data_IF_939486908165
#
_entry.id   IF_939486908165
#
_cell.length_a   1.000
_cell.length_b   1.000
_cell.length_c   1.000
_cell.angle_alpha   90.00
_cell.angle_beta   90.00
_cell.angle_gamma   90.00
#
_symmetry.space_group_name_H-M   'P 1'
#
loop_
_entity.id
_entity.type
_entity.pdbx_description
1 polymer ?
#
# COMPACT_ATOMS: atom_id res chain seq x y z
N UNK A 1 35.55 13.20 28.98
CA UNK A 1 34.29 12.75 29.25
C UNK A 1 32.87 12.97 28.07
N UNK A 2 32.81 13.93 27.06
CA UNK A 2 32.16 13.57 26.10
C UNK A 2 31.71 12.67 25.06
N UNK A 3 32.98 11.72 24.76
CA UNK A 3 32.74 11.06 23.67
C UNK A 3 32.32 9.36 24.36
N UNK A 4 31.98 9.73 25.98
CA UNK A 4 31.40 8.14 26.72
C UNK A 4 29.98 8.44 26.93
N UNK A 5 29.33 9.97 26.64
CA UNK A 5 28.34 10.18 26.78
C UNK A 5 27.67 9.79 25.53
N UNK A 6 28.30 10.27 24.68
CA UNK A 6 27.37 9.81 23.04
C UNK A 6 27.54 8.43 22.78
N UNK A 7 28.87 7.53 23.14
CA UNK A 7 28.09 6.12 22.53
C UNK A 7 27.60 5.46 23.94
N UNK A 8 27.48 5.80 24.93
CA UNK A 8 26.30 5.22 25.99
C UNK A 8 24.71 5.54 25.22
N UNK A 9 24.45 6.77 24.91
CA UNK A 9 23.33 7.08 24.27
C UNK A 9 23.05 6.37 23.03
N UNK A 10 23.93 6.13 21.96
CA UNK A 10 24.19 5.23 20.64
C UNK A 10 23.86 4.11 21.17
N UNK A 11 24.34 3.34 22.27
CA UNK A 11 23.99 2.14 22.84
C UNK A 11 22.84 1.99 23.21
N UNK A 12 22.10 2.75 23.90
CA UNK A 12 20.81 2.80 24.47
C UNK A 12 20.31 2.89 23.37
N UNK A 13 19.97 3.47 22.29
CA UNK A 13 19.33 3.50 21.36
C UNK A 13 19.63 2.40 19.91
N UNK A 14 20.30 2.21 20.30
CA UNK A 14 20.55 0.54 19.35
C UNK A 14 20.11 -0.58 20.34
N UNK A 15 19.71 -0.32 21.54
CA UNK A 15 19.36 -1.35 22.43
C UNK A 15 18.15 -1.03 22.22
N UNK A 16 17.10 -0.11 22.26
CA UNK A 16 15.90 0.40 21.95
C UNK A 16 15.29 -0.11 21.18
N UNK A 17 15.94 0.26 19.78
CA UNK A 17 16.02 -0.01 18.78
C UNK A 17 15.61 -1.82 18.36
N UNK A 18 16.11 -2.46 18.80
CA UNK A 18 16.11 -4.13 18.63
C UNK A 18 15.32 -4.54 19.69
N UNK A 19 14.71 -4.16 21.08
CA UNK A 19 13.31 -4.06 21.20
C UNK A 19 12.38 -3.76 21.13
N UNK A 20 12.28 -3.04 20.25
CA UNK A 20 10.96 -2.78 19.76
C UNK A 20 10.36 -3.35 18.29
N UNK A 21 11.35 -4.06 18.11
CA UNK A 21 11.23 -5.08 17.15
C UNK A 21 10.65 -6.20 16.99
N UNK A 22 9.28 -6.35 17.19
CA UNK A 22 8.09 -6.98 17.21
C UNK A 22 8.35 -8.29 16.16
N UNK A 23 8.79 -7.63 14.95
CA UNK A 23 8.73 -7.83 13.60
C UNK A 23 9.73 -8.72 12.66
N UNK A 24 9.43 -9.76 12.33
CA UNK A 24 11.00 -10.44 11.01
C UNK A 24 11.13 -9.24 10.54
N UNK A 25 12.49 -9.90 10.17
CA UNK A 25 13.07 -9.14 9.10
C UNK A 25 12.49 -9.18 7.76
N UNK A 26 11.91 -10.17 7.36
CA UNK A 26 11.06 -9.95 6.12
C UNK A 26 9.99 -9.43 6.26
N UNK A 27 9.16 -9.13 7.51
CA UNK A 27 7.81 -7.74 7.70
C UNK A 27 9.00 -6.79 7.18
N UNK A 28 9.69 -6.68 8.26
CA UNK A 28 10.33 -5.08 8.07
C UNK A 28 10.59 -4.52 6.55
N UNK A 29 11.16 -5.78 5.95
CA UNK A 29 11.42 -5.70 3.99
C UNK A 29 10.41 -5.58 3.26
N UNK A 30 8.94 -5.69 3.74
CA UNK A 30 7.88 -5.58 3.03
C UNK A 30 7.18 -3.93 3.43
N UNK A 31 7.55 -3.63 4.57
CA UNK A 31 7.13 -2.22 4.73
C UNK A 31 5.91 -2.20 5.63
N UNK A 32 5.29 -3.12 6.31
CA UNK A 32 3.83 -3.12 6.84
C UNK A 32 3.06 -3.94 5.73
N UNK A 33 3.32 -4.32 4.37
CA UNK A 33 2.39 -4.91 3.74
C UNK A 33 2.48 -6.36 4.07
N UNK A 34 1.00 -7.01 4.04
CA UNK A 34 0.89 -8.48 3.56
C UNK A 34 1.70 -9.24 2.49
N UNK A 35 1.75 -10.35 2.67
CA UNK A 35 2.80 -10.97 1.59
C UNK A 35 2.38 -10.73 0.22
N UNK A 36 0.95 -11.47 0.00
CA UNK A 36 0.45 -11.12 -0.82
C UNK A 36 0.28 -13.19 -1.68
N UNK A 37 -0.27 -13.43 -1.56
CA UNK A 37 -0.55 -15.13 -2.62
C UNK A 37 -0.84 -15.28 -3.52
N UNK A 38 -1.54 -14.06 -4.06
CA UNK A 38 -1.64 -14.39 -5.93
C UNK A 38 -0.36 -13.04 -6.75
N UNK A 39 -0.82 -13.76 -8.23
CA UNK A 39 0.15 -12.71 -8.82
C UNK A 39 0.42 -11.11 -9.08
N UNK A 40 -1.28 -11.41 -9.17
CA UNK A 40 -1.87 -9.55 -9.56
C UNK A 40 -0.94 -9.53 -7.54
N UNK A 41 -1.25 -9.65 -6.24
CA UNK A 41 -0.98 -9.33 -5.18
C UNK A 41 0.72 -9.11 -5.34
N UNK A 42 1.39 -10.01 -5.83
CA UNK A 42 2.95 -9.79 -5.83
C UNK A 42 3.09 -8.42 -6.52
N UNK A 43 2.62 -8.45 -7.66
CA UNK A 43 2.99 -6.89 -8.54
C UNK A 43 2.47 -5.78 -8.19
N UNK A 44 1.49 -5.89 -7.07
CA UNK A 44 0.98 -4.56 -6.30
C UNK A 44 2.05 -4.31 -5.47
N UNK A 45 2.75 -5.72 -4.56
CA UNK A 45 3.53 -5.54 -4.17
C UNK A 45 4.95 -4.90 -4.41
N UNK A 46 5.51 -5.00 -5.28
CA UNK A 46 6.46 -5.29 -6.13
C UNK A 46 6.65 -3.29 -6.35
N UNK A 47 5.29 -2.82 -6.57
CA UNK A 47 5.11 -1.43 -6.91
C UNK A 47 5.11 -0.50 -5.37
N UNK A 48 4.70 -1.23 -4.55
CA UNK A 48 4.56 -0.50 -3.39
C UNK A 48 6.31 -0.23 -2.90
N UNK A 49 7.02 -1.63 -2.62
CA UNK A 49 8.32 -1.73 -2.43
C UNK A 49 9.38 -0.22 -2.83
N UNK A 50 9.19 -0.46 -4.57
CA UNK A 50 9.30 0.57 -5.43
C UNK A 50 9.01 2.04 -4.76
N UNK A 51 7.90 2.27 -5.03
CA UNK A 51 7.34 3.72 -4.37
C UNK A 51 7.80 3.83 -2.71
N UNK A 52 8.05 3.22 -1.90
CA UNK A 52 8.62 3.27 -0.69
C UNK A 52 10.22 3.58 -0.53
N UNK A 53 10.99 2.53 -1.50
CA UNK A 53 12.12 3.14 -1.82
C UNK A 53 12.17 4.27 -2.45
N UNK A 54 11.81 5.01 -3.27
CA UNK A 54 11.84 5.91 -3.94
C UNK A 54 11.58 7.25 -3.13
N UNK A 55 10.28 7.03 -2.29
CA UNK A 55 10.05 7.89 -1.08
C UNK A 55 11.15 8.36 -0.09
N UNK A 56 11.58 6.71 0.33
CA UNK A 56 13.12 7.26 0.97
C UNK A 56 14.39 7.68 0.98
N UNK A 57 14.61 7.46 0.15
CA UNK A 57 15.50 7.86 -1.01
C UNK A 57 15.73 9.49 -1.14
N UNK A 58 14.05 9.70 -1.87
CA UNK A 58 13.86 11.67 -1.37
C UNK A 58 14.06 11.70 -0.05
N UNK A 59 13.36 11.67 1.18
CA UNK A 59 13.17 11.90 2.25
C UNK A 59 14.50 11.55 2.88
N UNK A 60 15.49 11.48 2.47
CA UNK A 60 16.96 10.86 2.77
C UNK A 60 17.70 12.10 2.24
N UNK A 61 17.51 12.41 1.01
CA UNK A 61 17.87 14.27 0.76
C UNK A 61 17.49 15.09 1.16
N UNK A 62 16.23 15.26 1.17
CA UNK A 62 15.47 16.33 1.85
C UNK A 62 16.14 16.58 3.41
N UNK A 63 15.55 15.51 4.32
CA UNK A 63 16.70 15.66 5.54
C UNK A 63 18.05 15.82 5.57
N UNK A 64 18.79 15.21 4.85
CA UNK A 64 20.44 15.53 4.82
C UNK A 64 20.22 17.30 4.23
N UNK A 65 19.66 17.70 3.38
CA UNK A 65 19.56 18.66 3.08
C UNK A 65 19.35 19.76 4.89
N UNK A 66 18.26 19.67 5.17
CA UNK A 66 17.75 20.40 6.04
C UNK A 66 18.38 20.22 7.62
N UNK A 67 19.11 19.17 7.93
CA UNK A 67 19.98 19.11 9.12
C UNK A 67 21.38 19.70 8.42
N UNK A 68 21.58 19.51 7.16
CA UNK A 68 22.55 20.39 6.47
C UNK A 68 22.87 21.69 6.54
N UNK A 69 21.59 22.69 6.56
CA UNK A 69 21.17 24.03 6.67
C UNK A 69 21.36 24.30 8.04
N UNK A 70 20.67 23.60 8.75
CA UNK A 70 20.46 24.07 10.25
C UNK A 70 21.91 24.33 10.93
N UNK A 71 23.06 23.04 10.45
CA UNK A 71 24.02 22.37 11.12
C UNK A 71 25.08 23.66 10.68
N UNK A 72 25.04 24.43 9.26
CA UNK A 72 26.68 24.71 8.89
C UNK A 72 25.95 25.67 8.18
N UNK A 73 24.94 26.18 8.29
CA UNK A 73 24.13 27.75 7.90
C UNK A 73 23.86 28.41 8.41
N UNK A 74 23.57 27.96 9.83
CA UNK A 74 22.61 28.89 11.14
C UNK A 74 23.35 30.36 11.13
N UNK A 75 22.97 31.07 11.38
CA UNK A 75 23.22 33.07 11.99
C UNK A 75 24.20 32.42 12.76
N UNK A 76 25.28 33.06 12.87
CA UNK A 76 26.83 33.00 14.23
C UNK A 76 26.40 34.87 15.04
N UNK A 77 26.80 34.96 16.35
CA UNK A 77 27.16 36.11 16.66
C UNK A 77 27.98 36.95 15.81
N UNK A 78 27.95 38.20 15.37
CA UNK A 78 28.60 38.61 14.54
C UNK A 78 28.29 38.84 12.84
N UNK A 79 27.78 38.15 12.83
CA UNK A 79 27.00 38.03 11.11
C UNK A 79 26.17 39.06 10.96
N UNK A 80 25.82 39.39 9.62
CA UNK A 80 24.88 40.71 9.47
C UNK A 80 23.63 40.36 9.74
N UNK A 81 22.49 41.09 9.87
CA UNK A 81 21.28 40.93 10.41
C UNK A 81 20.44 40.27 8.88
N UNK A 82 20.74 40.44 7.76
CA UNK A 82 20.46 40.24 7.06
C UNK A 82 21.61 38.96 5.96
N UNK A 83 20.74 37.54 5.73
CA UNK A 83 21.57 37.20 5.11
C UNK A 83 21.70 37.59 3.43
N UNK A 84 22.61 37.23 2.93
CA UNK A 84 22.55 37.58 0.85
C UNK A 84 21.84 37.12 0.45
N UNK A 85 20.64 37.85 -0.71
CA UNK A 85 18.93 37.35 -0.60
C UNK A 85 19.53 37.24 -2.25
N UNK A 86 19.32 36.07 -2.69
CA UNK A 86 19.23 35.80 -4.13
C UNK A 86 17.96 36.04 -4.80
N UNK A 87 17.70 36.72 -5.74
CA UNK A 87 16.59 36.73 -6.34
C UNK A 87 16.32 35.62 -7.65
N UNK A 88 17.52 34.87 -7.80
CA UNK A 88 16.75 33.95 -9.40
C UNK A 88 18.52 33.05 -9.24
N UNK A 89 18.11 31.56 -9.28
CA UNK A 89 18.72 30.41 -9.81
C UNK A 89 18.12 29.26 -10.92
N UNK A 90 17.75 30.19 -12.27
CA UNK A 90 17.39 29.28 -13.35
C UNK A 90 17.82 27.79 -13.19
N UNK A 91 18.85 27.69 -13.17
CA UNK A 91 19.33 26.20 -13.92
C UNK A 91 18.75 25.26 -12.19
N UNK A 92 18.82 25.97 -11.09
CA UNK A 92 18.25 25.12 -9.58
C UNK A 92 17.10 24.90 -9.86
N UNK A 93 15.96 25.97 -9.95
CA UNK A 93 14.31 26.21 -10.40
C UNK A 93 14.39 25.08 -11.41
N UNK A 94 15.16 24.83 -12.72
CA UNK A 94 14.58 23.99 -13.61
C UNK A 94 14.38 22.76 -12.99
N UNK A 95 15.91 22.51 -12.30
CA UNK A 95 15.96 21.23 -11.61
C UNK A 95 15.18 20.79 -10.59
N UNK A 96 14.97 21.76 -9.84
CA UNK A 96 14.26 21.40 -8.62
C UNK A 96 12.35 21.23 -8.80
N UNK A 97 12.19 21.56 -9.88
CA UNK A 97 10.67 21.33 -10.58
C UNK A 97 11.05 20.22 -11.71
N UNK A 98 11.84 20.51 -12.91
CA UNK A 98 11.60 19.04 -12.95
C UNK A 98 12.40 17.91 -13.17
N UNK A 99 12.92 17.53 -11.75
CA UNK A 99 13.12 16.26 -11.62
C UNK A 99 12.14 15.66 -10.50
N UNK A 100 11.41 16.05 -9.88
CA UNK A 100 10.06 15.50 -9.18
C UNK A 100 9.15 15.67 -10.44
N UNK A 101 9.14 16.14 -11.57
CA UNK A 101 7.83 16.05 -12.28
C UNK A 101 8.38 14.62 -13.06
N UNK A 102 9.36 14.78 -13.38
CA UNK A 102 9.76 13.06 -13.97
C UNK A 102 9.86 11.85 -13.34
N UNK A 103 10.17 11.94 -11.65
CA UNK A 103 9.77 10.84 -10.76
C UNK A 103 8.42 11.17 -10.78
N UNK A 104 7.69 11.78 -10.80
CA UNK A 104 6.06 11.60 -10.50
C UNK A 104 5.28 10.55 -12.03
N UNK A 105 5.76 11.24 -12.96
CA UNK A 105 5.56 10.78 -14.34
C UNK A 105 6.15 9.36 -14.01
N UNK A 106 6.87 8.76 -14.08
CA UNK A 106 7.47 7.48 -13.66
C UNK A 106 6.68 6.65 -12.42
N UNK A 107 6.35 7.26 -11.59
CA UNK A 107 5.65 6.40 -10.74
C UNK A 107 4.08 6.39 -11.28
N UNK A 108 3.56 7.20 -11.59
CA UNK A 108 2.04 7.02 -12.36
C UNK A 108 1.98 5.90 -13.69
N UNK A 109 3.35 6.20 -14.75
CA UNK A 109 3.35 5.42 -15.01
C UNK A 109 3.49 3.61 -14.88
N UNK A 110 4.14 3.72 -13.68
CA UNK A 110 3.96 1.69 -13.25
C UNK A 110 3.01 1.84 -12.31
N UNK A 111 2.43 3.25 -11.46
CA UNK A 111 0.76 2.38 -11.24
C UNK A 111 -0.36 2.57 -12.23
N UNK A 112 -0.34 2.29 -13.29
CA UNK A 112 -1.04 2.62 -14.63
C UNK A 112 -0.86 1.13 -15.05
N UNK A 113 0.52 0.78 -15.42
CA UNK A 113 1.08 -0.36 -15.96
C UNK A 113 0.49 -1.80 -15.21
N UNK A 114 0.80 -1.08 -13.09
CA UNK A 114 0.03 -2.16 -12.57
C UNK A 114 -1.10 -2.60 -12.24
N UNK A 115 -2.13 -1.77 -12.61
CA UNK A 115 -3.30 -1.74 -12.54
C UNK A 115 -4.14 -2.30 -13.51
N UNK A 116 -3.68 -1.73 -14.74
CA UNK A 116 -3.85 -2.71 -15.93
C UNK A 116 -3.88 -4.39 -15.86
N UNK A 117 -2.66 -4.35 -15.46
CA UNK A 117 -2.57 -6.35 -15.55
C UNK A 117 -3.43 -6.72 -14.24
N UNK A 118 -3.44 -6.22 -12.93
CA UNK A 118 -4.28 -6.31 -11.90
C UNK A 118 -5.52 -6.24 -12.02
N UNK A 119 -6.67 -5.24 -12.73
CA UNK A 119 -7.36 -5.42 -13.33
C UNK A 119 -7.94 -5.16 -15.38
N UNK A 120 -7.35 -6.37 -15.18
CA UNK A 120 -7.24 -6.26 -17.15
C UNK A 120 -8.78 -6.40 -17.57
N UNK A 121 -9.08 -5.90 -18.47
CA UNK A 121 -11.13 -5.63 -19.31
C UNK A 121 -11.21 -6.73 -19.53
N UNK A 122 -9.87 -7.31 -20.66
CA UNK A 122 -10.56 -8.63 -21.43
C UNK A 122 -9.96 -10.04 -20.43
N UNK A 123 -10.44 -10.72 -19.43
CA UNK A 123 -9.77 -11.25 -18.63
C UNK A 123 -10.54 -12.67 -19.65
N UNK A 124 -9.67 -14.09 -19.37
CA UNK A 124 -10.13 -15.19 -20.28
C UNK A 124 -11.29 -15.64 -18.95
N UNK A 125 -12.22 -17.08 -19.73
CA UNK A 125 -13.03 -17.30 -18.96
C UNK A 125 -12.78 -17.36 -17.07
N UNK A 126 -13.23 -17.55 -16.20
CA UNK A 126 -12.89 -17.87 -14.72
C UNK A 126 -13.34 -19.38 -14.74
N UNK A 127 -12.67 -19.86 -13.93
CA UNK A 127 -12.40 -21.63 -13.56
C UNK A 127 -13.11 -21.82 -12.31
N UNK A 128 -13.71 -20.23 -11.67
CA UNK A 128 -14.54 -20.22 -10.11
C UNK A 128 -15.26 -19.12 -10.07
N UNK A 129 -16.42 -18.89 -10.26
CA UNK A 129 -17.02 -17.76 -9.84
C UNK A 129 -17.28 -18.02 -8.29
N UNK A 130 -17.37 -16.73 -7.66
CA UNK A 130 -17.78 -16.71 -6.65
C UNK A 130 -18.69 -15.12 -5.87
N UNK A 131 -20.30 -15.21 -5.87
CA UNK A 131 -20.91 -13.97 -5.68
C UNK A 131 -20.85 -13.47 -4.08
N UNK A 132 -20.14 -12.38 -4.01
CA UNK A 132 -20.03 -11.84 -3.02
C UNK A 132 -21.23 -10.96 -2.57
N UNK A 133 -22.16 -10.99 -1.59
CA UNK A 133 -23.03 -10.23 -1.73
C UNK A 133 -22.98 -9.58 0.05
N UNK A 134 -22.36 -7.80 0.12
CA UNK A 134 -22.52 -7.45 1.11
C UNK A 134 -23.70 -6.90 1.68
N UNK A 135 -23.89 -6.85 2.92
CA UNK A 135 -25.67 -6.10 3.61
C UNK A 135 -24.71 -5.81 5.14
N UNK A 136 -25.31 -4.87 6.21
CA UNK A 136 -25.07 -4.38 7.55
C UNK A 136 -25.77 -5.60 8.07
N UNK A 137 -24.26 -5.97 8.79
CA UNK A 137 -22.92 -5.70 8.58
C UNK A 137 -22.13 -7.05 8.72
N UNK A 138 -21.94 -7.71 7.44
CA UNK A 138 -22.32 -8.95 6.95
C UNK A 138 -21.71 -8.89 5.93
N UNK A 139 -21.26 -10.31 4.92
CA UNK A 139 -21.52 -11.06 3.99
C UNK A 139 -21.85 -12.43 3.67
N UNK A 140 -22.02 -12.33 2.24
CA UNK A 140 -22.27 -13.16 1.99
C UNK A 140 -21.38 -14.12 0.79
N UNK A 141 -21.00 -15.48 1.12
CA UNK A 141 -20.57 -15.31 0.06
C UNK A 141 -21.01 -17.07 -0.72
N UNK A 142 -21.84 -16.94 -2.01
CA UNK A 142 -22.32 -18.00 -2.88
C UNK A 142 -21.57 -18.46 -4.08
N UNK A 143 -21.40 -19.83 -4.55
CA UNK A 143 -20.39 -20.52 -5.41
C UNK A 143 -21.45 -20.95 -6.85
N UNK A 144 -22.15 -20.13 -7.57
CA UNK A 144 -23.17 -20.91 -8.45
C UNK A 144 -22.65 -21.88 -9.04
N UNK A 145 -21.06 -22.61 -9.18
CA UNK A 145 -21.18 -23.99 -9.43
C UNK A 145 -20.58 -24.96 -8.83
N UNK A 146 -21.56 -24.61 -7.74
CA UNK A 146 -21.45 -25.89 -6.39
C UNK A 146 -22.65 -25.82 -6.03
N UNK A 147 -23.16 -27.43 -5.73
CA UNK A 147 -24.64 -27.22 -5.45
C UNK A 147 -24.45 -28.60 -3.87
N UNK A 148 -24.86 -28.43 -2.86
CA UNK A 148 -25.34 -29.36 -1.90
C UNK A 148 -25.95 -30.46 -2.11
N UNK A 149 -25.72 -31.67 -1.71
CA UNK A 149 -26.84 -32.92 -2.05
C UNK A 149 -28.43 -32.18 -1.88
N UNK A 150 -28.84 -31.53 -1.56
CA UNK A 150 -29.93 -31.36 -1.46
C UNK A 150 -30.82 -30.54 -3.11
N UNK A 151 -29.39 -29.68 -3.91
CA UNK A 151 -29.48 -29.12 -4.84
C UNK A 151 -29.38 -27.80 -4.68
N UNK A 152 -29.25 -27.09 -3.49
CA UNK A 152 -29.12 -26.25 -3.67
C UNK A 152 -27.67 -25.12 -3.89
N UNK A 153 -27.63 -24.14 -4.06
CA UNK A 153 -26.37 -23.20 -4.36
C UNK A 153 -25.70 -23.14 -3.13
N UNK A 154 -24.17 -23.63 -3.04
CA UNK A 154 -22.96 -23.60 -2.03
C UNK A 154 -23.31 -22.25 -1.39
N UNK A 155 -23.14 -21.82 -0.04
CA UNK A 155 -22.98 -20.93 0.30
C UNK A 155 -22.96 -20.55 1.75
N UNK A 156 -22.59 -19.38 1.87
CA UNK A 156 -21.43 -19.13 3.57
C UNK A 156 -22.37 -17.71 3.44
N UNK A 157 -23.24 -17.73 5.17
CA UNK A 157 -23.90 -16.21 5.37
C UNK A 157 -23.22 -15.65 6.44
N UNK A 158 -22.93 -14.90 7.11
CA UNK A 158 -22.34 -14.14 7.99
C UNK A 158 -23.40 -13.59 8.90
N UNK A 159 -23.66 -13.67 10.05
CA UNK A 159 -24.15 -13.36 11.59
C UNK A 159 -23.76 -12.09 12.39
N UNK A 160 -24.08 -11.58 12.99
CA UNK A 160 -24.21 -10.87 14.00
C UNK A 160 -23.04 -11.43 15.23
N UNK A 161 -22.94 -12.59 15.18
CA UNK A 161 -22.25 -13.56 16.02
C UNK A 161 -21.02 -14.51 15.20
N UNK A 162 -21.19 -14.64 13.94
CA UNK A 162 -20.28 -15.21 12.99
C UNK A 162 -19.66 -14.91 11.71
N UNK A 163 -18.28 -14.66 11.72
CA UNK A 163 -17.59 -14.24 10.34
C UNK A 163 -18.02 -15.32 9.65
N UNK A 164 -18.27 -15.02 8.10
CA UNK A 164 -18.77 -15.79 7.18
C UNK A 164 -17.24 -16.78 6.66
N UNK A 165 -16.80 -17.77 6.58
CA UNK A 165 -15.67 -18.18 5.88
C UNK A 165 -15.41 -18.03 4.39
N UNK A 166 -14.90 -17.60 3.89
CA UNK A 166 -14.58 -17.66 2.43
C UNK A 166 -13.71 -18.77 1.80
N UNK A 167 -14.06 -19.68 1.06
CA UNK A 167 -13.24 -20.80 0.91
C UNK A 167 -12.72 -20.63 -0.63
N UNK A 168 -12.11 -21.36 -1.40
CA UNK A 168 -11.02 -20.63 -2.19
C UNK A 168 -10.32 -21.99 -3.19
N UNK A 169 -9.91 -22.44 -3.59
CA UNK A 169 -9.28 -23.23 -4.49
C UNK A 169 -7.99 -22.95 -4.84
N UNK A 170 -6.83 -23.33 -4.96
CA UNK A 170 -5.44 -23.01 -5.09
C UNK A 170 -5.50 -23.01 -6.51
N UNK A 171 -4.74 -22.31 -7.10
CA UNK A 171 -4.07 -22.56 -9.19
C UNK A 171 -5.33 -22.67 -9.22
N UNK A 172 -5.98 -21.78 -9.01
CA UNK A 172 -7.24 -21.42 -9.90
C UNK A 172 -7.45 -19.88 -10.34
N UNK A 173 -8.10 -19.58 -11.46
CA UNK A 173 -8.38 -17.95 -11.50
C UNK A 173 -10.20 -17.88 -11.16
N UNK A 174 -9.75 -17.18 -9.98
CA UNK A 174 -11.31 -16.53 -9.56
C UNK A 174 -12.06 -15.31 -10.13
N UNK A 175 -13.58 -15.25 -10.24
CA UNK A 175 -13.66 -14.39 -10.35
C UNK A 175 -14.51 -13.76 -9.25
N UNK A 176 -14.96 -12.73 -8.74
CA UNK A 176 -15.57 -12.21 -7.67
C UNK A 176 -16.98 -11.37 -8.05
N UNK A 177 -17.96 -11.82 -8.03
CA UNK A 177 -19.10 -10.41 -8.87
C UNK A 177 -19.52 -9.85 -7.42
N UNK A 178 -19.14 -8.38 -7.31
CA UNK A 178 -19.53 -7.80 -5.77
C UNK A 178 -20.75 -7.25 -5.87
N UNK A 179 -21.66 -7.45 -4.90
CA UNK A 179 -22.84 -6.83 -4.68
C UNK A 179 -23.24 -6.49 -3.40
N UNK A 180 -23.97 -4.80 -2.91
CA UNK A 180 -24.48 -4.58 -1.57
C UNK A 180 -26.18 -4.71 -2.14
N UNK A 181 -26.43 -4.85 -0.94
CA UNK A 181 -27.74 -5.28 -1.30
C UNK A 181 -28.72 -3.27 -0.40
N UNK A 182 -27.58 -2.55 0.41
CA UNK A 182 -27.91 -1.73 1.14
C UNK A 182 -26.91 -0.62 1.46
N UNK A 183 -26.01 -0.41 1.75
CA UNK A 183 -25.07 0.84 1.75
C UNK A 183 -23.63 0.70 0.97
N UNK A 184 -22.94 1.45 0.79
CA UNK A 184 -21.65 0.77 -0.02
C UNK A 184 -20.75 0.47 1.41
N UNK A 185 -19.93 -0.65 0.75
CA UNK A 185 -19.36 -1.54 1.56
C UNK A 185 -17.45 -1.44 0.53
N UNK A 186 -17.02 -1.92 1.82
CA UNK A 186 -15.17 -2.91 1.04
C UNK A 186 -15.44 -3.63 0.86
N UNK A 187 -15.28 -4.31 -0.26
CA UNK A 187 -14.30 -5.95 0.05
C UNK A 187 -12.79 -5.69 -0.01
N UNK A 188 -12.38 -5.82 1.20
CA UNK A 188 -11.14 -6.21 1.12
C UNK A 188 -10.02 -7.59 1.83
N UNK A 189 -9.49 -8.55 0.99
CA UNK A 189 -8.85 -9.71 1.41
C UNK A 189 -7.40 -9.18 1.36
N UNK A 190 -6.69 -8.79 2.44
CA UNK A 190 -5.29 -8.50 3.14
C UNK A 190 -4.35 -9.29 1.80
N UNK A 191 -4.46 -10.67 2.14
CA UNK A 191 -3.60 -11.58 1.15
C UNK A 191 -3.77 -11.65 -0.47
N UNK A 192 -4.94 -11.04 -0.74
CA UNK A 192 -4.88 -10.43 -2.29
C UNK A 192 -3.98 -9.37 -2.55
N UNK A 193 -3.69 -8.25 -1.15
CA UNK A 193 -3.42 -6.57 -1.42
C UNK A 193 -4.61 -6.19 -2.41
N UNK A 194 -5.89 -6.33 -2.62
CA UNK A 194 -6.62 -5.37 -2.79
C UNK A 194 -7.43 -5.52 -2.49
N UNK A 195 -8.05 -4.40 -2.72
CA UNK A 195 -9.81 -3.53 -2.20
C UNK A 195 -10.51 -3.03 -3.06
N UNK A 196 -11.94 -3.61 -2.83
CA UNK A 196 -12.76 -3.05 -3.68
C UNK A 196 -13.67 -1.85 -3.16
N UNK A 197 -14.39 -1.18 -3.49
CA UNK A 197 -15.80 -0.89 -3.04
C UNK A 197 -17.06 -1.41 -3.97
N UNK A 198 -17.75 -1.52 -3.05
CA UNK A 198 -19.04 -2.61 -3.24
C UNK A 198 -19.96 -1.69 -3.25
N UNK A 199 -20.85 -1.20 -4.11
CA UNK A 199 -21.82 -0.44 -4.62
C UNK A 199 -22.97 -1.03 -4.92
N UNK A 200 -24.56 -0.08 -3.87
CA UNK A 200 -25.85 -0.94 -4.00
C UNK A 200 -25.89 -0.89 -5.16
N UNK A 201 -25.55 0.26 -6.50
CA UNK A 201 -26.11 -0.04 -7.68
C UNK A 201 -24.89 -1.08 -8.55
N UNK A 202 -25.56 -2.35 -9.04
CA UNK A 202 -24.94 -3.33 -9.58
C UNK A 202 -23.81 -2.89 -10.86
N UNK A 203 -24.65 -1.13 -11.64
CA UNK A 203 -23.73 -1.47 -12.63
C UNK A 203 -22.21 -0.52 -12.23
N UNK A 204 -22.19 0.21 -11.12
CA UNK A 204 -20.78 0.60 -10.76
C UNK A 204 -19.98 -0.19 -10.06
N UNK A 205 -20.84 -1.72 -9.95
CA UNK A 205 -18.74 -2.60 -9.42
C UNK A 205 -18.26 -3.57 -10.52
N UNK A 206 -18.29 -2.79 -12.12
CA UNK A 206 -17.67 -2.96 -12.61
C UNK A 206 -16.50 -2.68 -12.71
#
# INVERSE_FOLDING_TARGET
>A
MRTSRVATVAGLAGLVALTTTGCSVEEVLRFGWPEGITPEAQQMRQLWIGSVIAALAVGALVWGLLIWSVTFHRKKKGDSEFPRQFQYNVPLEIFAVGLPTVMVCGLFYFTVTTETDVVPSDKPNPDVVVDVTAFQWNWEFSYPGEETPDGDVVRTTGSSSEIPLLVLPTDRRIQFNLRSTDVIHAFWVPDLLFKRDVMPQPERNN
#
